data_IF_240373442199
#
_entry.id   IF_240373442199
#
_cell.length_a   1.000
_cell.length_b   1.000
_cell.length_c   1.000
_cell.angle_alpha   90.00
_cell.angle_beta   90.00
_cell.angle_gamma   90.00
#
_symmetry.space_group_name_H-M   'P 1'
#
loop_
_entity.id
_entity.type
_entity.pdbx_description
1 polymer ?
#
# COMPACT_ATOMS: atom_id res chain seq x y z
N UNK A 1 -71.61 -8.46 -22.28
CA UNK A 1 -70.65 -8.75 -21.40
C UNK A 1 -69.49 -8.57 -22.01
N UNK A 2 -68.70 -7.74 -21.72
CA UNK A 2 -68.38 -6.83 -20.08
C UNK A 2 -66.63 -7.36 -20.00
N UNK A 3 -66.61 -6.15 -19.78
CA UNK A 3 -65.16 -5.68 -19.25
C UNK A 3 -63.33 -6.16 -19.82
N UNK A 4 -62.78 -5.77 -19.34
CA UNK A 4 -62.16 -4.53 -19.41
C UNK A 4 -60.36 -4.89 -19.09
N UNK A 5 -59.63 -3.88 -19.24
CA UNK A 5 -58.31 -3.60 -18.53
C UNK A 5 -57.02 -4.37 -19.13
N UNK A 6 -56.41 -3.48 -20.00
CA UNK A 6 -54.90 -3.51 -19.39
C UNK A 6 -53.98 -4.39 -18.25
N UNK A 7 -52.86 -4.68 -18.77
CA UNK A 7 -51.47 -4.51 -17.76
C UNK A 7 -50.74 -4.76 -19.23
N UNK A 8 -49.79 -3.98 -19.06
CA UNK A 8 -48.23 -4.09 -19.36
C UNK A 8 -47.32 -4.45 -18.09
N UNK A 9 -46.28 -5.56 -18.51
CA UNK A 9 -45.05 -5.74 -17.63
C UNK A 9 -44.09 -5.75 -18.74
N UNK A 10 -43.51 -4.67 -18.94
CA UNK A 10 -41.91 -4.78 -19.37
C UNK A 10 -40.95 -5.72 -18.35
N UNK A 11 -40.55 -6.88 -19.21
CA UNK A 11 -39.50 -7.80 -18.52
C UNK A 11 -37.85 -6.80 -18.34
N UNK A 12 -37.89 -6.02 -17.09
CA UNK A 12 -36.92 -5.59 -17.10
C UNK A 12 -35.29 -6.60 -16.72
N UNK A 13 -34.52 -5.89 -17.89
CA UNK A 13 -32.97 -6.46 -17.90
C UNK A 13 -32.62 -5.95 -16.48
N UNK A 14 -32.37 -7.20 -14.96
CA UNK A 14 -31.36 -6.82 -14.03
C UNK A 14 -30.12 -7.17 -14.61
N UNK A 15 -28.95 -6.07 -14.98
CA UNK A 15 -28.15 -5.71 -14.58
C UNK A 15 -27.93 -5.80 -13.11
N UNK A 16 -27.70 -7.01 -12.31
CA UNK A 16 -26.84 -6.81 -11.52
C UNK A 16 -25.57 -5.44 -11.51
N UNK A 17 -25.30 -4.45 -11.02
CA UNK A 17 -24.53 -3.89 -10.54
C UNK A 17 -23.76 -4.18 -9.42
N UNK A 18 -22.80 -4.96 -9.82
CA UNK A 18 -21.70 -5.59 -8.55
C UNK A 18 -20.91 -4.45 -8.22
N UNK A 19 -21.95 -3.77 -6.94
CA UNK A 19 -21.22 -2.25 -6.17
C UNK A 19 -19.54 -3.09 -5.95
N UNK A 20 -18.89 -3.48 -6.12
CA UNK A 20 -17.79 -3.31 -5.57
C UNK A 20 -17.12 -2.22 -4.64
N UNK A 21 -17.76 -2.28 -4.16
CA UNK A 21 -17.74 -1.09 -3.14
C UNK A 21 -16.30 -0.98 -2.30
N UNK A 22 -15.38 0.15 -2.31
CA UNK A 22 -13.98 0.29 -1.84
C UNK A 22 -13.91 -0.46 -0.85
N UNK A 23 -12.67 -1.77 -0.81
CA UNK A 23 -12.43 -2.33 -0.26
C UNK A 23 -11.50 -1.50 0.50
N UNK A 24 -12.04 -1.07 1.70
CA UNK A 24 -11.14 0.15 2.78
C UNK A 24 -10.10 -0.56 2.98
N UNK A 25 -9.07 -0.54 2.74
CA UNK A 25 -7.60 -1.38 2.84
C UNK A 25 -7.89 -1.51 3.99
N UNK A 26 -7.86 -3.00 4.57
CA UNK A 26 -7.36 -3.36 5.71
C UNK A 26 -6.04 -3.03 6.86
N UNK A 27 -6.19 -2.42 7.61
CA UNK A 27 -4.96 -1.70 8.40
C UNK A 27 -4.11 -2.90 8.51
N UNK A 28 -2.51 -2.75 8.06
CA UNK A 28 -1.71 -3.76 8.39
C UNK A 28 -1.48 -3.74 9.82
N UNK A 29 -0.71 -5.24 9.99
CA UNK A 29 -1.05 -5.69 11.54
C UNK A 29 -0.02 -5.32 12.23
N UNK A 30 1.28 -5.10 11.20
CA UNK A 30 1.86 -4.28 11.76
C UNK A 30 2.57 -3.43 11.14
N UNK A 31 3.82 -2.11 11.51
CA UNK A 31 4.40 -1.24 11.06
C UNK A 31 5.69 -0.77 11.25
N UNK A 32 5.90 -0.88 10.52
CA UNK A 32 7.78 -0.21 10.46
C UNK A 32 8.19 1.07 10.02
N UNK A 33 8.74 1.76 10.10
CA UNK A 33 9.51 3.10 9.61
C UNK A 33 10.88 3.08 9.97
N UNK A 34 12.10 3.72 9.00
CA UNK A 34 12.70 4.02 8.85
C UNK A 34 13.27 5.11 7.99
N UNK A 35 14.71 5.55 8.20
CA UNK A 35 15.33 6.65 7.58
C UNK A 35 16.10 5.82 6.28
N UNK A 36 15.96 6.25 5.30
CA UNK A 36 17.27 6.12 4.12
C UNK A 36 18.61 7.56 4.69
N UNK A 37 19.78 7.33 4.00
CA UNK A 37 20.70 7.85 4.08
C UNK A 37 20.11 9.09 3.18
N UNK A 38 19.51 9.23 2.51
CA UNK A 38 18.82 10.39 1.31
C UNK A 38 18.20 9.79 0.11
N UNK A 39 17.21 10.17 -0.06
CA UNK A 39 16.48 9.97 -1.57
C UNK A 39 17.09 8.62 -2.57
N UNK A 40 18.62 9.25 -2.95
CA UNK A 40 19.26 8.37 -3.83
C UNK A 40 18.95 6.96 -3.34
N UNK A 41 18.62 6.69 -1.99
CA UNK A 41 19.14 5.33 -1.54
C UNK A 41 17.72 4.78 -2.05
N UNK A 42 16.47 5.23 -2.69
CA UNK A 42 15.91 4.42 -2.91
C UNK A 42 15.93 3.19 -3.88
N UNK A 43 16.40 3.11 -5.27
CA UNK A 43 16.52 2.11 -6.15
C UNK A 43 17.36 1.08 -5.39
N UNK A 44 18.44 1.32 -4.18
CA UNK A 44 19.05 0.13 -3.65
C UNK A 44 17.82 -0.45 -2.38
N UNK A 45 17.22 0.32 -1.73
CA UNK A 45 15.40 0.44 -0.86
C UNK A 45 14.95 -0.70 -1.97
N UNK A 46 14.75 -0.27 -3.58
CA UNK A 46 13.24 -1.17 -4.00
C UNK A 46 13.84 -2.37 -4.80
N UNK A 47 15.41 -2.27 -5.08
CA UNK A 47 16.01 -3.48 -5.32
C UNK A 47 15.88 -4.42 -4.29
N UNK A 48 16.23 -4.03 -2.75
CA UNK A 48 16.58 -5.21 -1.65
C UNK A 48 14.76 -5.65 -1.62
N UNK A 49 13.83 -4.70 -1.30
CA UNK A 49 12.54 -5.25 -1.04
C UNK A 49 12.09 -6.53 -2.46
N UNK A 50 12.45 -5.97 -3.70
CA UNK A 50 12.15 -7.18 -4.86
C UNK A 50 12.78 -8.22 -4.58
N UNK A 51 14.19 -7.98 -4.30
CA UNK A 51 15.06 -9.45 -3.24
C UNK A 51 13.87 -10.35 -2.65
N UNK A 52 13.63 -9.77 -1.52
CA UNK A 52 13.16 -10.49 -0.64
C UNK A 52 11.47 -11.19 -1.23
N UNK A 53 11.16 -10.46 -2.47
CA UNK A 53 9.87 -10.52 -2.85
C UNK A 53 9.88 -11.86 -3.53
N UNK A 54 11.21 -12.21 -4.27
CA UNK A 54 11.59 -12.84 -5.57
C UNK A 54 11.97 -13.98 -4.20
N UNK A 55 12.54 -14.47 -3.66
CA UNK A 55 12.89 -15.19 -2.46
C UNK A 55 11.77 -15.99 -1.70
N UNK A 56 10.40 -15.26 -1.49
CA UNK A 56 9.40 -15.48 -0.79
C UNK A 56 8.59 -15.95 -1.70
N UNK A 57 8.50 -15.68 -3.19
CA UNK A 57 7.76 -16.09 -4.52
C UNK A 57 6.24 -15.75 -4.68
N UNK A 58 6.50 -13.66 -4.01
CA UNK A 58 5.49 -12.68 -4.44
C UNK A 58 5.54 -11.99 -5.53
N UNK A 59 4.47 -11.74 -5.85
CA UNK A 59 3.87 -10.65 -6.85
C UNK A 59 4.70 -9.38 -6.61
N UNK A 60 5.86 -8.90 -7.02
CA UNK A 60 6.34 -7.53 -7.00
C UNK A 60 5.62 -6.19 -7.34
N UNK A 61 5.38 -5.45 -6.90
CA UNK A 61 4.65 -4.44 -7.92
C UNK A 61 5.76 -3.25 -7.17
N UNK A 62 5.86 -2.53 -8.81
CA UNK A 62 6.29 -0.79 -8.32
C UNK A 62 5.31 0.38 -9.06
N UNK A 63 4.84 0.82 -8.17
CA UNK A 63 3.87 2.05 -9.01
C UNK A 63 4.12 3.48 -8.46
N UNK A 64 5.81 3.51 -8.37
CA UNK A 64 6.32 4.81 -7.40
C UNK A 64 6.74 6.00 -8.90
N UNK A 65 6.11 5.48 -9.86
CA UNK A 65 6.91 6.38 -10.77
C UNK A 65 4.67 7.47 -11.20
N UNK A 66 4.05 5.99 -11.33
CA UNK A 66 2.28 6.23 -12.01
C UNK A 66 2.53 7.35 -10.56
N UNK A 67 2.26 7.13 -9.01
CA UNK A 67 2.23 7.56 -7.90
C UNK A 67 2.44 9.13 -7.94
N UNK A 68 3.67 9.28 -8.28
CA UNK A 68 4.36 11.16 -9.03
C UNK A 68 3.96 11.93 -9.94
N UNK A 69 3.35 10.61 -11.26
CA UNK A 69 2.63 11.28 -11.86
C UNK A 69 0.90 11.99 -11.18
N UNK A 70 0.45 10.95 -10.67
CA UNK A 70 -1.26 11.16 -10.31
C UNK A 70 -1.05 12.46 -9.25
N UNK A 71 -0.05 12.07 -8.22
CA UNK A 71 0.30 13.60 -7.32
C UNK A 71 0.57 15.05 -7.94
N UNK A 72 1.53 14.65 -9.09
CA UNK A 72 1.16 16.05 -9.52
C UNK A 72 0.28 16.41 -10.35
N UNK A 73 -0.36 15.58 -10.96
CA UNK A 73 -1.84 15.99 -11.71
C UNK A 73 -2.41 16.53 -10.52
N UNK A 74 -2.93 15.85 -9.66
CA UNK A 74 -3.55 16.43 -8.63
C UNK A 74 -3.26 17.74 -7.42
N UNK A 75 -2.01 18.12 -7.75
CA UNK A 75 -1.15 19.14 -7.37
C UNK A 75 -1.71 20.66 -8.06
N UNK A 76 -1.87 19.93 -9.70
CA UNK A 76 -2.20 21.32 -10.39
C UNK A 76 -3.59 22.17 -10.00
N UNK A 77 -4.65 21.02 -9.40
CA UNK A 77 -5.79 21.75 -8.52
C UNK A 77 -5.77 22.04 -7.28
N UNK A 78 -5.34 20.92 -6.69
CA UNK A 78 -5.19 21.12 -5.07
C UNK A 78 -3.47 21.92 -4.38
N UNK A 79 -3.85 22.44 -4.20
CA UNK A 79 -2.66 23.76 -3.90
C UNK A 79 -1.51 23.09 -2.61
N UNK A 80 -2.44 21.90 -1.70
CA UNK A 80 -2.50 21.40 -0.33
C UNK A 80 -2.04 19.77 -0.49
N UNK A 81 -1.47 19.46 -2.16
CA UNK A 81 -1.51 17.89 -2.48
C UNK A 81 0.05 18.25 -1.79
N UNK A 82 0.37 17.28 -1.15
CA UNK A 82 2.00 17.39 -1.29
C UNK A 82 2.83 16.67 -2.24
N UNK A 83 3.46 16.97 -2.92
CA UNK A 83 4.07 16.50 -4.29
C UNK A 83 5.71 16.26 -3.44
N UNK A 84 5.36 14.58 -3.67
CA UNK A 84 7.13 13.95 -3.21
C UNK A 84 7.59 13.52 -4.64
N UNK A 85 8.51 14.34 -5.15
CA UNK A 85 9.28 13.84 -6.40
C UNK A 85 9.59 12.58 -6.32
N UNK A 86 10.33 12.45 -5.39
CA UNK A 86 10.56 10.86 -4.95
C UNK A 86 9.72 10.15 -4.28
N UNK A 87 8.51 10.13 -4.38
CA UNK A 87 7.20 8.89 -4.00
C UNK A 87 7.76 7.54 -4.25
N UNK A 88 7.55 7.07 -3.01
CA UNK A 88 7.91 5.59 -3.18
C UNK A 88 6.69 4.86 -2.87
N UNK A 89 5.99 3.69 -3.97
CA UNK A 89 4.86 2.91 -3.54
C UNK A 89 4.86 1.57 -4.28
N UNK A 90 5.69 0.98 -3.48
CA UNK A 90 5.89 -0.51 -3.68
C UNK A 90 5.03 -0.99 -3.25
N UNK A 91 4.88 -2.78 -3.59
CA UNK A 91 4.55 -3.88 -2.97
C UNK A 91 4.52 -4.76 -3.20
N UNK A 92 4.10 -5.90 -2.59
CA UNK A 92 4.23 -7.35 -3.34
C UNK A 92 3.17 -8.44 -1.76
N UNK A 93 2.34 -9.51 -2.97
CA UNK A 93 1.89 -10.25 -2.44
C UNK A 93 2.16 -11.39 -2.64
N UNK A 94 1.47 -12.59 -1.44
CA UNK A 94 1.46 -13.92 -1.82
C UNK A 94 0.06 -14.74 -1.46
N UNK A 95 -0.48 -13.94 -2.54
CA UNK A 95 -2.05 -14.02 -2.39
C UNK A 95 -2.65 -13.61 -1.20
N UNK A 96 -3.53 -14.08 -0.22
CA UNK A 96 -4.13 -14.15 1.19
C UNK A 96 -3.39 -14.15 2.12
N UNK A 97 -1.70 -15.54 2.01
CA UNK A 97 -1.12 -15.36 3.26
C UNK A 97 -0.63 -14.55 3.82
N UNK A 98 0.32 -13.71 2.92
CA UNK A 98 1.00 -12.67 3.74
C UNK A 98 1.19 -11.34 2.06
N UNK A 99 1.72 -10.22 2.75
CA UNK A 99 1.97 -8.91 1.53
C UNK A 99 2.28 -8.03 2.46
N UNK A 100 2.87 -7.10 1.77
CA UNK A 100 3.78 -6.04 2.47
C UNK A 100 3.25 -4.61 1.25
N UNK A 101 3.12 -3.29 1.57
CA UNK A 101 2.97 -2.17 1.24
C UNK A 101 4.22 -1.11 2.00
N UNK A 102 4.97 -0.95 0.84
CA UNK A 102 6.22 0.33 1.51
C UNK A 102 5.75 1.58 0.60
N UNK A 103 6.12 2.68 1.03
CA UNK A 103 6.10 3.95 0.57
C UNK A 103 6.15 5.48 1.55
N UNK A 104 6.25 6.60 0.91
CA UNK A 104 6.90 7.46 1.64
C UNK A 104 5.57 8.85 1.66
N UNK A 105 4.01 8.02 1.12
CA UNK A 105 3.07 9.21 0.80
C UNK A 105 2.98 9.52 2.45
N UNK A 106 3.02 11.38 2.13
CA UNK A 106 3.06 11.91 3.30
C UNK A 106 4.12 11.39 4.74
N UNK A 107 5.03 11.12 4.24
CA UNK A 107 6.33 11.35 5.35
C UNK A 107 7.64 11.96 4.14
N UNK A 108 8.69 12.78 4.84
CA UNK A 108 9.73 12.93 3.87
C UNK A 108 10.35 12.08 2.85
N UNK A 109 10.94 12.62 1.83
CA UNK A 109 11.49 11.89 0.77
C UNK A 109 12.04 10.62 1.18
N UNK A 110 13.01 11.16 2.04
CA UNK A 110 14.21 9.74 2.92
C UNK A 110 13.63 8.51 3.21
N UNK A 111 12.41 8.91 4.06
CA UNK A 111 11.57 8.40 4.67
C UNK A 111 10.54 7.12 4.59
N UNK A 112 10.75 6.13 5.08
CA UNK A 112 10.26 4.86 4.36
C UNK A 112 8.56 4.71 5.89
N UNK A 113 8.01 4.07 5.58
CA UNK A 113 7.09 3.04 5.97
C UNK A 113 7.02 1.99 5.11
N UNK A 114 6.47 0.28 6.58
CA UNK A 114 6.30 -0.47 5.50
C UNK A 114 5.14 -1.31 6.32
N UNK A 115 4.16 -1.32 5.80
CA UNK A 115 2.83 -1.99 6.28
C UNK A 115 3.07 -3.55 6.05
N UNK A 116 2.66 -4.49 6.67
CA UNK A 116 2.58 -6.13 6.63
C UNK A 116 0.95 -6.63 6.85
N UNK A 117 0.29 -7.54 5.89
CA UNK A 117 -0.85 -7.86 6.09
C UNK A 117 -1.04 -9.65 5.83
N UNK A 118 -2.25 -9.84 5.90
CA UNK A 118 -2.21 -11.49 5.54
C UNK A 118 -3.32 -11.83 6.20
N UNK A 119 -4.55 -12.96 5.86
CA UNK A 119 -5.47 -13.17 6.22
C UNK A 119 -5.61 -14.22 7.85
N UNK A 120 -4.10 -15.26 7.54
CA UNK A 120 -3.54 -16.05 8.59
C UNK A 120 -2.55 -15.05 9.37
N UNK A 121 -2.56 -14.56 10.36
CA UNK A 121 -1.61 -14.40 11.27
C UNK A 121 -0.21 -15.62 11.68
N UNK A 122 -0.31 -16.22 11.64
CA UNK A 122 0.56 -17.75 12.43
C UNK A 122 1.83 -17.80 11.30
N UNK A 123 1.25 -17.81 9.80
CA UNK A 123 1.93 -17.57 8.58
C UNK A 123 2.26 -16.35 8.41
N UNK A 124 1.89 -15.04 8.33
CA UNK A 124 2.20 -13.80 8.31
C UNK A 124 3.11 -12.92 9.21
N UNK A 125 2.89 -13.28 10.33
CA UNK A 125 4.37 -12.68 11.17
C UNK A 125 5.54 -12.98 11.32
N UNK A 126 6.11 -14.30 10.97
CA UNK A 126 6.88 -15.24 10.70
C UNK A 126 7.54 -14.73 9.66
N UNK A 127 7.13 -13.90 8.44
CA UNK A 127 7.29 -13.67 7.58
C UNK A 127 7.80 -12.03 7.89
N UNK A 128 6.95 -11.25 8.15
CA UNK A 128 7.10 -10.04 8.55
C UNK A 128 8.30 -10.00 9.79
N UNK A 129 8.65 -10.34 10.53
CA UNK A 129 9.70 -10.80 11.59
C UNK A 129 10.94 -11.41 10.35
N UNK A 130 11.23 -11.86 9.57
CA UNK A 130 12.28 -12.01 8.91
C UNK A 130 12.26 -11.19 8.25
N UNK A 131 11.48 -10.19 7.41
CA UNK A 131 11.51 -8.93 6.54
C UNK A 131 12.31 -7.86 7.53
N UNK A 132 11.40 -8.15 8.99
CA UNK A 132 12.39 -6.48 9.80
C UNK A 132 13.48 -6.83 9.96
N UNK A 133 13.88 -8.27 10.20
CA UNK A 133 15.53 -8.54 11.07
C UNK A 133 16.24 -8.45 10.03
N UNK A 134 15.74 -8.45 8.44
CA UNK A 134 16.94 -8.11 7.30
C UNK A 134 17.05 -6.66 7.57
N UNK A 135 15.91 -5.71 6.91
CA UNK A 135 15.54 -4.20 7.31
C UNK A 135 17.02 -3.94 8.44
N UNK A 136 17.11 -4.54 9.37
CA UNK A 136 17.51 -4.00 10.89
C UNK A 136 19.13 -4.29 10.82
N UNK A 137 19.43 -5.15 9.53
CA UNK A 137 21.21 -5.62 9.03
C UNK A 137 21.37 -4.31 8.80
N UNK A 138 20.77 -3.26 7.64
CA UNK A 138 21.28 -1.81 6.79
C UNK A 138 20.73 -0.67 7.83
N UNK A 139 19.19 -0.82 7.89
CA UNK A 139 18.69 0.65 8.86
C UNK A 139 18.54 0.58 10.08
N UNK A 140 18.34 1.60 10.41
CA UNK A 140 17.67 1.52 11.94
C UNK A 140 16.08 1.55 11.78
N UNK A 141 15.39 0.68 12.34
CA UNK A 141 13.95 0.28 12.13
C UNK A 141 13.34 0.68 13.39
N UNK A 142 12.53 1.50 13.00
CA UNK A 142 11.49 1.71 14.75
C UNK A 142 9.83 1.54 13.98
N UNK A 143 9.58 0.49 14.99
CA UNK A 143 7.87 -0.35 15.02
C UNK A 143 6.96 0.78 15.48
N UNK A 144 5.79 1.15 14.29
CA UNK A 144 4.69 2.05 14.53
C UNK A 144 3.76 1.23 15.51
N UNK A 145 3.59 2.04 16.58
CA UNK A 145 2.30 2.01 17.24
C UNK A 145 1.44 0.91 16.99
N UNK A 146 0.85 0.18 17.47
CA UNK A 146 -1.06 -0.11 17.34
C UNK A 146 -1.92 0.64 16.99
N UNK A 147 -2.93 0.58 16.13
CA UNK A 147 -3.56 1.70 16.23
C UNK A 147 -3.09 2.94 15.79
N UNK A 148 -1.79 3.23 15.60
CA UNK A 148 -1.21 5.18 14.80
C UNK A 148 -0.83 4.74 13.50
N UNK A 149 -0.86 5.73 12.81
CA UNK A 149 -0.12 5.90 11.62
C UNK A 149 1.25 6.11 11.51
N UNK A 150 2.44 6.34 10.13
CA UNK A 150 3.38 6.94 10.52
C UNK A 150 3.38 8.26 10.44
N UNK A 151 4.82 8.28 11.26
CA UNK A 151 4.58 9.70 11.59
C UNK A 151 6.42 10.77 10.89
N UNK A 152 6.38 11.71 10.53
CA UNK A 152 7.63 12.01 10.17
C UNK A 152 9.23 11.72 11.68
N UNK A 153 9.65 11.10 11.11
CA UNK A 153 10.68 10.79 12.29
C UNK A 153 11.57 12.58 12.38
N UNK A 154 11.89 12.50 13.83
CA UNK A 154 12.65 13.99 14.23
C UNK A 154 14.22 13.65 13.70
N UNK A 155 14.57 12.23 13.82
CA UNK A 155 16.33 12.08 13.90
C UNK A 155 16.94 11.38 12.63
N UNK A 156 16.33 11.38 11.51
CA UNK A 156 16.88 11.09 10.12
C UNK A 156 18.22 11.77 9.89
N UNK A 157 19.52 11.36 10.89
CA UNK A 157 21.11 12.00 9.92
C UNK A 157 21.62 10.37 10.32
#
# INVERSE_FOLDING_TARGET
MGSAIYYRVAALALMTMSVGGCTGGKRPFRMVQFCLSGPEEIPAFTSFMDGIAQEYRMEFTNRSGQTGDELRSMASDIKTVPVNERAVNIGANRGSAFSFGAGNLGLPADQIVIGFNGDDLATARPFADAVVTRLSSRWHVHEVPDGKGALPLPDCD
#
